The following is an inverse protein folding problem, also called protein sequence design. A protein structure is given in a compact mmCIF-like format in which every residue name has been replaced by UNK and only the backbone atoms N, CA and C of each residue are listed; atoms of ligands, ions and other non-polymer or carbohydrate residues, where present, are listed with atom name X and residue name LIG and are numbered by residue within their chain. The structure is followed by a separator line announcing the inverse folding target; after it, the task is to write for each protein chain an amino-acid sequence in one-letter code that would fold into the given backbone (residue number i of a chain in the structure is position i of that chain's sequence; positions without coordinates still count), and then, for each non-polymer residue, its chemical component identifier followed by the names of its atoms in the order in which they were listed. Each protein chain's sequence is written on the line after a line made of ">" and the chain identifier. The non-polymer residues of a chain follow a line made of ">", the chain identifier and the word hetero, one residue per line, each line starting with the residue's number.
data_IF_956184888183
#
_entry.id   IF_956184888183
#
_cell.length_a   1.000
_cell.length_b   1.000
_cell.length_c   1.000
_cell.angle_alpha   90.00
_cell.angle_beta   90.00
_cell.angle_gamma   90.00
#
_symmetry.space_group_name_H-M   'P 1'
#
loop_
_entity.id
_entity.type
_entity.pdbx_description
1 polymer ?
#
# COMPACT_ATOMS: atom_id res chain seq x y z
N UNK A 1 18.80 -8.88 12.62
CA UNK A 1 19.01 -9.20 14.34
C UNK A 1 17.51 -9.74 14.97
N UNK A 2 17.96 -10.79 15.44
CA UNK A 2 16.73 -11.77 16.18
C UNK A 2 16.78 -11.54 17.51
N UNK A 3 17.33 -10.39 17.79
CA UNK A 3 17.03 -10.36 19.80
C UNK A 3 15.66 -9.44 19.80
N UNK A 4 14.98 -9.44 20.81
CA UNK A 4 14.07 -8.53 21.52
C UNK A 4 14.01 -6.83 21.06
N UNK A 5 15.00 -7.16 21.33
CA UNK A 5 15.51 -5.46 21.03
C UNK A 5 15.28 -4.70 19.63
N UNK A 6 16.29 -5.75 18.61
CA UNK A 6 16.46 -5.36 17.40
C UNK A 6 15.08 -6.12 16.59
N UNK A 7 14.17 -6.90 16.95
CA UNK A 7 12.72 -6.67 16.57
C UNK A 7 11.30 -5.84 16.49
N UNK A 8 11.69 -5.00 18.21
CA UNK A 8 10.79 -4.02 18.38
C UNK A 8 11.38 -2.11 18.61
N UNK A 9 12.87 -2.05 19.23
CA UNK A 9 13.36 -1.09 19.79
C UNK A 9 14.52 -0.72 19.27
N UNK A 10 15.30 -1.22 18.29
CA UNK A 10 16.22 -0.84 17.41
C UNK A 10 16.52 -0.43 15.60
N UNK A 11 16.57 0.76 15.59
CA UNK A 11 16.56 0.77 14.07
C UNK A 11 17.44 0.12 13.25
N UNK A 12 17.71 -0.51 12.49
CA UNK A 12 18.76 -1.07 11.73
C UNK A 12 19.22 -0.01 10.07
N UNK A 13 19.95 0.16 10.67
CA UNK A 13 20.42 0.68 8.86
C UNK A 13 21.73 0.00 8.28
N UNK A 14 20.59 -0.14 7.18
CA UNK A 14 22.41 -1.34 5.99
C UNK A 14 22.62 -0.46 5.11
N UNK A 15 24.06 -0.26 4.98
CA UNK A 15 24.13 0.26 3.60
C UNK A 15 24.90 -0.39 3.08
N UNK A 16 24.83 -0.58 1.74
CA UNK A 16 25.60 -0.95 0.57
C UNK A 16 26.83 -0.20 0.03
N UNK A 17 27.51 -0.55 -0.32
CA UNK A 17 28.86 0.11 -0.45
C UNK A 17 29.33 -0.82 -1.52
N UNK A 18 29.21 0.07 -2.90
CA UNK A 18 29.90 -0.15 -4.17
C UNK A 18 30.88 0.88 -4.41
N UNK A 19 32.06 0.38 -5.11
CA UNK A 19 33.14 0.97 -5.83
C UNK A 19 34.19 1.85 -4.90
N UNK A 20 33.63 2.16 -3.38
CA UNK A 20 34.67 2.62 -2.61
C UNK A 20 34.64 2.29 -1.12
N UNK A 21 35.76 2.21 -0.55
CA UNK A 21 35.45 1.59 0.97
C UNK A 21 35.42 0.22 1.54
N UNK A 22 34.84 -0.28 0.00
CA UNK A 22 34.32 -1.81 0.25
C UNK A 22 36.25 -2.89 1.00
N UNK A 23 36.99 -2.25 0.51
CA UNK A 23 38.29 -3.16 1.17
C UNK A 23 38.97 -3.05 2.45
N UNK A 24 38.36 -1.37 2.92
CA UNK A 24 38.30 -1.16 4.70
C UNK A 24 36.88 -1.86 5.32
N UNK A 25 36.02 -2.07 4.85
CA UNK A 25 34.87 -2.88 5.15
C UNK A 25 35.45 -4.46 5.50
N UNK A 26 35.57 -5.08 4.40
CA UNK A 26 36.32 -6.20 4.48
C UNK A 26 37.46 -6.63 5.41
N UNK A 27 38.21 -5.84 5.45
CA UNK A 27 39.41 -5.82 6.42
C UNK A 27 38.81 -6.03 7.41
N UNK A 28 37.67 -5.04 8.06
CA UNK A 28 37.33 -4.80 9.40
C UNK A 28 36.21 -6.33 9.95
N UNK A 29 35.98 -6.89 8.35
CA UNK A 29 35.09 -7.79 9.18
C UNK A 29 35.91 -8.98 10.00
N UNK A 30 37.42 -9.07 8.48
CA UNK A 30 37.95 -10.31 9.24
C UNK A 30 38.51 -10.10 10.13
N UNK A 31 39.09 -8.92 11.01
CA UNK A 31 39.50 -9.02 12.04
C UNK A 31 38.57 -9.10 12.75
N UNK A 32 37.37 -8.64 12.97
CA UNK A 32 36.17 -9.70 13.69
C UNK A 32 36.09 -10.47 13.61
N UNK A 33 35.80 -11.21 12.37
CA UNK A 33 35.87 -12.68 12.81
C UNK A 33 37.12 -13.99 12.84
N UNK A 34 38.77 -12.70 13.02
CA UNK A 34 39.14 -13.60 13.53
C UNK A 34 39.02 -13.04 15.41
N UNK A 35 38.93 -12.58 15.37
CA UNK A 35 38.50 -12.64 17.05
C UNK A 35 37.31 -12.84 17.83
N UNK A 36 36.04 -13.44 16.94
CA UNK A 36 35.11 -14.01 17.15
C UNK A 36 35.29 -15.43 17.91
N UNK A 37 34.57 -15.39 18.43
CA UNK A 37 34.42 -17.13 19.30
C UNK A 37 33.92 -17.79 18.67
N UNK A 38 34.22 -19.05 17.91
CA UNK A 38 33.01 -19.84 17.37
C UNK A 38 32.08 -20.93 18.04
N UNK A 39 30.85 -20.07 18.14
CA UNK A 39 29.78 -20.74 19.04
C UNK A 39 29.53 -21.95 18.62
N UNK A 40 29.83 -22.27 17.54
CA UNK A 40 29.26 -23.20 16.87
C UNK A 40 29.96 -24.74 16.20
N UNK A 41 31.44 -24.48 17.19
CA UNK A 41 32.24 -25.04 16.70
C UNK A 41 32.17 -26.79 17.57
N UNK A 42 31.77 -26.05 19.17
CA UNK A 42 31.62 -26.66 20.08
C UNK A 42 30.43 -27.59 20.52
N UNK A 43 30.05 -28.68 20.10
CA UNK A 43 28.97 -29.37 20.30
C UNK A 43 27.85 -28.66 21.52
N UNK A 44 28.44 -28.45 23.01
CA UNK A 44 27.82 -28.10 24.24
C UNK A 44 27.66 -26.89 23.54
N UNK A 45 28.65 -26.15 23.55
CA UNK A 45 28.23 -24.78 23.50
C UNK A 45 27.21 -24.03 22.13
N UNK A 46 26.59 -24.95 21.08
CA UNK A 46 25.62 -25.07 19.77
C UNK A 46 24.56 -25.60 20.74
N UNK A 47 24.90 -26.82 21.33
CA UNK A 47 23.52 -27.25 22.24
C UNK A 47 23.23 -26.00 23.11
N UNK A 48 23.99 -24.96 23.95
CA UNK A 48 23.69 -24.17 24.96
C UNK A 48 22.90 -23.13 24.08
N UNK A 49 23.44 -22.60 22.90
CA UNK A 49 22.98 -21.56 21.90
C UNK A 49 21.42 -21.89 21.36
N UNK A 50 20.76 -23.32 20.89
CA UNK A 50 20.41 -23.41 20.57
C UNK A 50 18.55 -23.80 21.69
N UNK A 51 19.31 -24.16 22.88
CA UNK A 51 18.64 -24.73 24.09
C UNK A 51 17.91 -22.55 24.73
N UNK A 52 18.97 -22.14 24.58
CA UNK A 52 18.96 -20.61 25.10
C UNK A 52 17.45 -19.89 23.97
N UNK A 53 17.92 -20.10 22.82
CA UNK A 53 17.13 -19.38 21.32
C UNK A 53 15.69 -20.51 21.50
N UNK A 54 15.78 -21.51 22.25
CA UNK A 54 14.62 -22.23 22.57
C UNK A 54 13.60 -22.23 23.03
N UNK A 55 14.14 -21.68 24.42
CA UNK A 55 13.60 -20.63 25.58
C UNK A 55 13.35 -19.77 25.83
N UNK A 56 13.73 -18.56 24.75
CA UNK A 56 13.35 -17.38 25.25
C UNK A 56 12.93 -17.04 23.77
N UNK A 57 12.38 -17.46 22.70
CA UNK A 57 11.86 -17.39 21.53
C UNK A 57 10.77 -17.74 21.65
N UNK A 58 9.43 -17.31 21.29
CA UNK A 58 8.23 -18.01 21.15
C UNK A 58 8.29 -19.12 19.87
N UNK A 59 9.59 -19.15 19.30
CA UNK A 59 9.73 -19.87 17.92
C UNK A 59 9.36 -22.01 18.52
N UNK A 60 10.10 -21.85 19.90
CA UNK A 60 9.80 -22.91 20.51
C UNK A 60 8.33 -23.92 20.85
N UNK A 61 7.23 -23.09 20.64
CA UNK A 61 6.27 -23.15 21.61
C UNK A 61 5.19 -23.03 20.04
N UNK A 62 5.40 -22.56 19.10
CA UNK A 62 4.18 -22.64 18.46
C UNK A 62 4.96 -23.15 16.69
N UNK A 63 4.27 -24.06 16.68
CA UNK A 63 3.97 -24.42 14.86
C UNK A 63 4.20 -23.91 14.06
N UNK A 64 4.50 -23.99 12.48
CA UNK A 64 4.53 -23.06 11.65
C UNK A 64 3.43 -22.58 11.27
N UNK A 65 2.59 -23.30 11.56
CA UNK A 65 1.05 -23.30 11.10
C UNK A 65 0.52 -22.34 11.94
N UNK A 66 0.62 -22.11 13.60
CA UNK A 66 0.11 -21.65 14.52
C UNK A 66 0.96 -20.17 13.63
N UNK A 67 2.45 -19.91 13.96
CA UNK A 67 3.39 -18.56 13.59
C UNK A 67 2.47 -18.51 11.94
N UNK A 68 2.20 -19.05 11.53
CA UNK A 68 1.34 -18.57 9.79
C UNK A 68 0.25 -17.54 10.49
N UNK A 69 -0.91 -18.19 11.63
CA UNK A 69 -1.41 -17.92 11.47
C UNK A 69 -2.14 -16.69 12.24
N UNK A 70 -0.33 -16.69 13.07
CA UNK A 70 -0.24 -15.24 13.88
C UNK A 70 0.09 -14.20 13.52
N UNK A 71 0.86 -14.49 12.15
CA UNK A 71 1.10 -13.24 11.37
C UNK A 71 0.16 -12.80 10.36
N UNK A 72 -0.71 -13.47 9.92
CA UNK A 72 -2.36 -13.62 9.40
C UNK A 72 -2.93 -12.64 9.88
N UNK A 73 -3.47 -12.68 11.29
CA UNK A 73 -3.94 -12.25 12.54
C UNK A 73 -3.33 -10.76 12.84
N UNK A 74 -1.92 -10.87 13.09
CA UNK A 74 -1.49 -9.15 13.34
C UNK A 74 -1.68 -8.72 11.70
N UNK A 75 -1.55 -9.21 10.94
CA UNK A 75 -2.08 -8.37 9.57
C UNK A 75 -2.81 -7.91 9.50
N UNK A 76 -4.20 -8.63 9.81
CA UNK A 76 -5.52 -8.17 10.31
C UNK A 76 -5.68 -7.17 11.07
N UNK A 77 -4.86 -7.74 12.30
CA UNK A 77 -5.07 -6.55 12.90
C UNK A 77 -5.16 -5.34 13.30
N UNK A 78 -3.90 -4.98 12.39
CA UNK A 78 -3.43 -3.75 12.32
C UNK A 78 -4.29 -3.10 10.93
N UNK A 79 -4.86 -3.79 9.97
CA UNK A 79 -6.04 -3.01 8.80
C UNK A 79 -7.08 -2.35 9.95
N UNK A 80 -7.10 -3.15 10.57
CA UNK A 80 -8.58 -3.11 11.25
C UNK A 80 -8.42 -1.87 12.09
N UNK A 81 -7.16 -1.74 13.01
CA UNK A 81 -7.19 -0.73 13.78
C UNK A 81 -7.16 1.00 13.20
N UNK A 82 -7.18 0.99 11.85
CA UNK A 82 -7.04 2.76 11.46
C UNK A 82 -8.02 2.87 10.12
N UNK A 83 -9.10 2.48 10.62
CA UNK A 83 -10.38 3.12 9.98
C UNK A 83 -11.60 3.59 11.09
N UNK A 84 -11.18 5.30 10.80
CA UNK A 84 -12.23 5.94 10.65
C UNK A 84 -13.42 5.73 9.80
N UNK A 85 -14.52 5.05 10.30
CA UNK A 85 -15.10 4.53 9.09
C UNK A 85 -15.78 5.76 8.50
N UNK A 86 -15.83 6.23 7.30
CA UNK A 86 -16.82 7.50 6.65
C UNK A 86 -17.83 6.22 6.53
N UNK A 87 -19.03 6.87 6.75
CA UNK A 87 -20.81 5.67 6.97
C UNK A 87 -20.96 5.75 5.37
N UNK A 88 -19.88 4.90 4.70
CA UNK A 88 -19.35 4.33 2.84
C UNK A 88 -21.18 3.36 2.49
N UNK A 89 -21.60 3.27 4.19
CA UNK A 89 -23.07 2.19 3.78
C UNK A 89 -24.39 2.99 3.50
N UNK A 90 -24.43 4.21 4.29
CA UNK A 90 -25.73 5.00 3.83
C UNK A 90 -25.19 5.93 3.09
N UNK A 91 -24.17 6.17 2.15
CA UNK A 91 -23.65 6.89 0.60
C UNK A 91 -24.15 6.20 -0.27
N UNK A 92 -23.86 4.25 -0.30
CA UNK A 92 -24.07 3.61 -1.35
C UNK A 92 -25.22 2.95 -1.63
N UNK A 93 -26.35 3.36 -0.30
CA UNK A 93 -28.02 2.77 -0.17
C UNK A 93 -28.54 3.93 -0.80
N UNK A 94 -28.20 5.19 -0.61
CA UNK A 94 -28.56 6.39 -1.12
C UNK A 94 -28.41 6.75 -2.72
N UNK A 95 -27.23 5.95 -3.45
CA UNK A 95 -27.18 6.06 -4.71
C UNK A 95 -27.73 4.65 -5.76
N UNK A 96 -28.56 4.02 -4.58
CA UNK A 96 -28.88 2.78 -5.28
C UNK A 96 -27.92 1.82 -5.82
N UNK A 97 -26.52 1.80 -4.98
CA UNK A 97 -25.95 0.76 -5.40
C UNK A 97 -25.16 -0.26 -4.39
N UNK A 98 -25.45 -1.38 -4.78
CA UNK A 98 -25.22 -2.59 -3.90
C UNK A 98 -23.97 -2.25 -3.21
N UNK A 99 -23.87 -2.35 -1.89
CA UNK A 99 -22.80 -2.84 -1.01
C UNK A 99 -22.16 -4.61 -1.60
N UNK A 100 -20.58 -4.41 -1.53
CA UNK A 100 -20.01 -5.98 -1.42
C UNK A 100 -19.26 -5.34 -0.75
N UNK A 101 -19.05 -6.81 0.02
CA UNK A 101 -17.67 -6.84 1.34
C UNK A 101 -16.55 -6.52 0.45
N UNK A 102 -16.39 -6.88 -0.24
CA UNK A 102 -14.62 -7.10 -1.34
C UNK A 102 -14.65 -6.03 -1.61
N UNK A 103 -15.49 -4.82 -1.82
CA UNK A 103 -15.73 -3.26 -2.21
C UNK A 103 -15.13 -2.49 -1.04
N UNK A 104 -15.39 -2.69 -0.23
CA UNK A 104 -15.33 -2.41 1.40
C UNK A 104 -13.58 -2.48 1.66
N UNK A 105 -13.58 -3.26 1.70
CA UNK A 105 -11.99 -4.26 2.37
C UNK A 105 -11.22 -3.66 0.94
N UNK A 106 -11.41 -3.70 -0.61
CA UNK A 106 -10.19 -3.01 -1.20
C UNK A 106 -10.19 -1.67 -0.89
N UNK A 107 -11.32 -1.01 -0.39
CA UNK A 107 -11.07 0.65 -0.24
C UNK A 107 -9.88 1.07 0.86
N UNK A 108 -10.55 0.38 2.15
CA UNK A 108 -9.67 0.21 3.55
C UNK A 108 -8.26 -0.20 2.98
N UNK A 109 -8.06 -0.97 2.41
CA UNK A 109 -6.64 -1.30 1.87
C UNK A 109 -5.75 -0.58 1.26
N UNK A 110 -6.82 0.32 0.02
CA UNK A 110 -6.36 0.95 -0.64
C UNK A 110 -5.86 2.29 -0.06
N UNK A 111 -6.91 3.06 0.84
CA UNK A 111 -6.43 4.13 1.98
C UNK A 111 -5.39 3.93 2.69
N UNK A 112 -5.26 2.89 3.22
CA UNK A 112 -3.75 2.51 4.02
C UNK A 112 -2.50 2.52 3.24
N UNK A 113 -2.74 2.02 2.19
CA UNK A 113 -1.64 1.99 0.77
C UNK A 113 -1.23 3.45 0.55
N UNK A 114 -2.28 4.58 0.36
CA UNK A 114 -2.40 5.56 -0.24
C UNK A 114 -1.87 6.48 1.03
N UNK A 115 -1.57 6.47 2.34
CA UNK A 115 -1.10 7.08 3.62
C UNK A 115 0.48 6.33 3.57
N UNK A 116 0.56 5.03 3.63
CA UNK A 116 2.20 4.82 3.55
C UNK A 116 3.45 4.99 2.29
N UNK A 117 2.02 4.77 1.67
CA UNK A 117 3.11 4.89 0.17
C UNK A 117 2.75 5.90 -1.30
N UNK A 118 1.89 6.80 -0.53
CA UNK A 118 1.65 7.84 -1.65
C UNK A 118 0.73 7.51 -2.68
N UNK A 119 0.36 6.42 -2.96
CA UNK A 119 -0.50 6.06 -3.96
C UNK A 119 -0.62 4.44 -4.27
N UNK A 120 -1.42 4.01 -4.78
CA UNK A 120 -2.11 2.20 -4.78
C UNK A 120 -2.38 2.07 -6.32
N UNK A 121 -2.40 0.93 -6.63
CA UNK A 121 -2.53 0.04 -8.00
C UNK A 121 -3.96 -0.72 -7.81
N UNK A 122 -4.88 -0.81 -8.12
CA UNK A 122 -6.03 -1.63 -8.01
C UNK A 122 -6.06 -2.31 -9.35
N UNK A 123 -5.68 -3.59 -9.32
CA UNK A 123 -5.74 -4.23 -10.43
C UNK A 123 -6.42 -5.74 -10.14
N UNK A 124 -7.77 -5.56 -10.08
CA UNK A 124 -9.06 -6.17 -10.03
C UNK A 124 -9.55 -6.62 -11.40
N UNK A 125 -9.66 -8.11 -11.35
CA UNK A 125 -10.34 -8.48 -12.64
C UNK A 125 -11.30 -7.02 -13.10
N UNK A 126 -11.87 -7.33 -14.14
CA UNK A 126 -12.71 -6.33 -14.56
C UNK A 126 -14.46 -6.98 -14.33
N UNK A 127 -14.51 -5.74 -14.51
CA UNK A 127 -16.30 -6.21 -13.78
C UNK A 127 -16.37 -6.44 -12.41
N UNK A 128 -15.49 -6.58 -11.91
CA UNK A 128 -15.55 -5.84 -10.16
C UNK A 128 -16.02 -4.54 -9.63
N UNK A 129 -15.77 -3.66 -10.36
CA UNK A 129 -16.39 -2.28 -10.19
C UNK A 129 -15.49 -1.37 -9.50
N UNK A 130 -14.17 -1.50 -10.02
CA UNK A 130 -12.92 -0.61 -9.84
C UNK A 130 -13.11 0.53 -9.94
N UNK A 131 -14.41 1.19 -10.88
CA UNK A 131 -14.78 2.66 -11.07
C UNK A 131 -15.68 3.03 -9.68
N UNK A 132 -15.70 2.02 -8.91
CA UNK A 132 -16.94 2.90 -8.06
C UNK A 132 -15.87 2.47 -6.60
N UNK A 133 -15.00 1.67 -6.41
CA UNK A 133 -13.72 1.48 -5.66
C UNK A 133 -13.31 2.77 -5.41
N UNK A 134 -12.63 3.43 -6.80
CA UNK A 134 -11.90 4.32 -6.65
C UNK A 134 -12.71 5.91 -6.10
N UNK A 135 -14.64 6.04 -6.64
CA UNK A 135 -14.98 6.94 -6.31
C UNK A 135 -15.07 6.68 -4.46
N UNK A 136 -15.02 5.89 -4.34
CA UNK A 136 -15.37 5.16 -3.08
C UNK A 136 -14.21 6.23 -2.40
N UNK A 137 -13.14 5.71 -2.60
CA UNK A 137 -11.72 6.02 -1.94
C UNK A 137 -11.42 7.72 -2.61
N UNK A 138 -11.76 8.52 -3.17
CA UNK A 138 -11.86 9.66 -3.78
C UNK A 138 -13.10 10.60 -2.30
N UNK A 139 -13.67 9.77 -2.60
CA UNK A 139 -15.01 10.30 -1.32
C UNK A 139 -14.31 10.61 0.18
N UNK A 140 -14.18 9.12 0.40
CA UNK A 140 -13.39 9.02 1.77
C UNK A 140 -12.20 10.01 1.55
N UNK A 141 -11.49 9.96 1.04
CA UNK A 141 -10.13 10.96 1.12
C UNK A 141 -10.84 12.81 1.31
N UNK A 142 -11.98 12.80 0.59
CA UNK A 142 -12.53 14.48 1.01
C UNK A 142 -11.14 15.36 0.53
N UNK A 143 -10.72 15.25 -0.68
CA UNK A 143 -9.46 16.02 -1.26
C UNK A 143 -9.97 16.38 -3.07
N UNK A 144 -9.10 17.25 -3.35
CA UNK A 144 -9.79 17.57 -4.75
C UNK A 144 -8.77 16.66 -5.45
N UNK A 145 -9.22 16.35 -6.88
CA UNK A 145 -8.29 15.45 -7.42
C UNK A 145 -8.99 15.99 -8.76
N UNK A 146 -7.86 14.61 -9.92
CA UNK A 146 -8.86 14.96 -11.24
C UNK A 146 -8.47 13.15 -11.61
N UNK A 147 -9.48 12.86 -12.53
CA UNK A 147 -9.68 11.55 -13.10
C UNK A 147 -8.85 11.96 -14.48
N UNK A 148 -8.18 10.67 -14.86
CA UNK A 148 -7.63 10.67 -16.32
C UNK A 148 -7.63 9.32 -16.89
N UNK A 149 -8.58 9.37 -17.56
CA UNK A 149 -9.14 8.11 -18.31
C UNK A 149 -9.22 8.15 -20.35
N UNK A 150 -9.70 7.00 -20.90
CA UNK A 150 -9.71 6.74 -21.96
C UNK A 150 -10.83 7.99 -22.43
N UNK A 151 -11.09 8.44 -23.45
CA UNK A 151 -12.16 9.26 -23.77
C UNK A 151 -13.70 8.61 -23.74
N UNK A 152 -13.83 7.25 -24.66
CA UNK A 152 -15.19 6.99 -23.98
C UNK A 152 -15.67 6.02 -22.42
N UNK A 153 -14.83 6.92 -21.91
CA UNK A 153 -15.23 6.54 -20.20
C UNK A 153 -15.25 7.72 -19.61
N UNK A 154 -15.09 8.83 -20.00
CA UNK A 154 -15.52 10.28 -19.75
C UNK A 154 -17.00 10.32 -19.36
N UNK A 155 -17.34 10.10 -20.26
CA UNK A 155 -18.87 10.31 -19.95
C UNK A 155 -19.03 11.82 -20.58
N UNK A 156 -20.38 12.36 -20.60
CA UNK A 156 -21.10 13.79 -21.00
C UNK A 156 -20.95 14.28 -19.52
N UNK A 157 -19.98 15.06 -19.35
CA UNK A 157 -19.76 16.60 -18.47
C UNK A 157 -21.54 17.00 -18.62
N UNK A 158 -22.37 17.51 -19.23
CA UNK A 158 -23.52 18.43 -19.38
C UNK A 158 -24.51 17.32 -18.62
N UNK A 159 -24.93 16.06 -19.14
CA UNK A 159 -25.66 15.45 -18.36
C UNK A 159 -25.48 15.02 -17.16
N UNK A 160 -24.16 13.96 -17.39
CA UNK A 160 -23.85 13.34 -15.74
C UNK A 160 -24.25 12.47 -16.16
N UNK A 161 -24.99 11.29 -17.05
CA UNK A 161 -25.77 10.19 -16.86
C UNK A 161 -24.53 8.84 -17.11
N UNK A 162 -23.60 9.31 -17.48
CA UNK A 162 -22.73 8.15 -18.18
C UNK A 162 -21.41 8.47 -17.99
N UNK A 163 -20.83 7.14 -17.77
CA UNK A 163 -18.77 7.59 -17.62
C UNK A 163 -18.86 7.80 -16.38
N UNK A 164 -17.35 8.64 -16.43
CA UNK A 164 -17.10 9.10 -14.97
C UNK A 164 -17.63 10.59 -14.31
N UNK A 165 -18.45 10.99 -15.48
CA UNK A 165 -19.47 12.37 -15.02
C UNK A 165 -20.40 11.29 -14.02
N UNK A 166 -20.88 10.61 -14.60
CA UNK A 166 -22.03 10.07 -13.77
C UNK A 166 -21.74 9.66 -11.83
N UNK A 167 -20.67 8.95 -11.96
CA UNK A 167 -20.04 8.74 -10.81
C UNK A 167 -19.52 9.95 -9.97
N UNK A 168 -18.71 10.83 -10.43
CA UNK A 168 -18.54 12.40 -9.91
C UNK A 168 -19.92 12.64 -9.05
N UNK A 169 -20.87 12.86 -9.86
CA UNK A 169 -22.38 13.69 -9.61
C UNK A 169 -22.69 12.53 -8.26
N UNK A 170 -23.03 11.04 -8.77
CA UNK A 170 -23.19 9.78 -7.86
C UNK A 170 -22.86 10.14 -6.01
N UNK A 171 -21.29 10.40 -6.41
CA UNK A 171 -20.14 10.16 -5.05
C UNK A 171 -20.38 11.58 -4.60
N UNK A 172 -20.48 12.60 -5.09
CA UNK A 172 -20.63 13.69 -4.59
C UNK A 172 -19.10 14.69 -4.92
N UNK A 173 -18.45 13.83 -6.10
CA UNK A 173 -16.98 14.46 -6.01
C UNK A 173 -17.03 16.08 -6.85
N UNK A 174 -17.46 17.08 -6.48
CA UNK A 174 -17.90 18.13 -6.87
C UNK A 174 -16.67 19.47 -7.20
N UNK A 175 -15.31 18.96 -6.58
CA UNK A 175 -14.11 19.34 -6.75
C UNK A 175 -13.37 18.52 -7.56
N UNK A 176 -13.39 17.27 -8.35
CA UNK A 176 -12.95 16.55 -9.49
C UNK A 176 -13.54 16.92 -10.75
N UNK A 177 -12.38 16.51 -11.55
CA UNK A 177 -12.73 17.35 -13.21
C UNK A 177 -12.39 15.56 -13.80
N UNK A 178 -12.84 15.45 -14.76
CA UNK A 178 -12.19 14.29 -15.65
C UNK A 178 -11.63 14.64 -17.23
N UNK A 179 -10.46 14.14 -17.26
CA UNK A 179 -9.71 14.80 -18.42
C UNK A 179 -9.65 13.50 -19.21
N UNK A 180 -9.54 13.89 -20.97
CA UNK A 180 -8.80 12.62 -21.64
C UNK A 180 -7.46 12.35 -21.82
N UNK A 181 -6.92 11.04 -21.65
CA UNK A 181 -5.16 10.81 -21.45
C UNK A 181 -4.92 11.43 -22.83
N UNK A 182 -5.77 11.71 -23.99
CA UNK A 182 -5.02 12.70 -24.95
C UNK A 182 -4.25 14.20 -24.90
N UNK A 183 -5.09 14.71 -23.62
CA UNK A 183 -4.41 16.08 -23.59
C UNK A 183 -3.59 16.03 -22.09
N UNK A 184 -2.92 15.22 -21.88
CA UNK A 184 -2.20 15.37 -20.45
C UNK A 184 -0.84 16.19 -20.61
N UNK A 185 -0.85 16.36 -21.95
CA UNK A 185 0.62 17.39 -22.16
C UNK A 185 -0.29 18.76 -21.30
N UNK A 186 -1.59 19.37 -22.66
CA UNK A 186 -2.27 20.55 -22.21
C UNK A 186 -2.44 20.39 -20.87
N UNK A 187 -2.65 19.58 -20.08
CA UNK A 187 -3.12 19.71 -18.57
C UNK A 187 -1.75 20.03 -17.43
N UNK A 188 -0.66 19.22 -17.85
CA UNK A 188 0.10 19.72 -17.29
C UNK A 188 0.62 21.39 -17.49
N UNK A 189 0.25 22.04 -18.48
CA UNK A 189 0.33 23.19 -18.76
C UNK A 189 -0.32 24.47 -18.08
N UNK A 190 -2.01 23.49 -18.08
CA UNK A 190 -3.35 24.30 -17.26
C UNK A 190 -3.03 24.03 -15.93
N UNK A 191 -2.51 22.82 -15.08
CA UNK A 191 -2.40 22.75 -13.85
C UNK A 191 -1.95 23.82 -12.75
N UNK A 192 -0.91 24.28 -13.47
CA UNK A 192 -0.02 25.41 -12.47
C UNK A 192 -1.32 26.51 -12.26
N UNK A 193 -1.05 26.99 -11.09
CA UNK A 193 -2.02 27.33 -10.38
C UNK A 193 -3.66 26.67 -9.82
N UNK A 194 -3.69 25.27 -10.19
CA UNK A 194 -4.61 24.33 -9.55
C UNK A 194 -4.05 23.62 -8.35
N UNK A 195 -5.01 23.69 -7.43
CA UNK A 195 -4.20 22.48 -6.21
C UNK A 195 -4.74 21.37 -6.02
N UNK A 196 -4.38 20.40 -7.27
CA UNK A 196 -4.93 18.85 -7.23
C UNK A 196 -4.12 18.30 -6.02
N UNK A 197 -4.94 17.32 -4.89
CA UNK A 197 -3.94 16.67 -4.06
C UNK A 197 -4.12 15.08 -4.51
N UNK A 198 -5.08 14.62 -5.66
CA UNK A 198 -5.53 13.19 -5.77
C UNK A 198 -5.45 12.91 -7.72
N UNK A 199 -4.93 12.32 -7.94
CA UNK A 199 -5.09 11.90 -9.36
C UNK A 199 -5.82 10.45 -9.75
N UNK A 200 -6.20 9.96 -10.22
CA UNK A 200 -6.56 9.10 -10.40
C UNK A 200 -6.62 8.29 -11.74
N UNK A 201 -5.70 7.22 -12.37
CA UNK A 201 -5.34 7.11 -13.37
C UNK A 201 -6.44 6.15 -13.81
N UNK A 202 -7.31 5.82 -14.86
CA UNK A 202 -8.16 4.62 -15.19
C UNK A 202 -7.57 4.15 -16.03
N UNK A 203 -7.58 2.69 -16.70
CA UNK A 203 -7.10 2.01 -17.58
C UNK A 203 -5.31 2.15 -18.07
N UNK A 204 -4.84 2.42 -16.57
CA UNK A 204 -3.39 2.86 -16.65
C UNK A 204 -2.21 1.86 -17.74
N UNK A 205 -2.97 0.89 -17.67
CA UNK A 205 -2.06 0.39 -18.92
C UNK A 205 -1.67 0.45 -20.15
N UNK A 206 -2.48 1.69 -20.25
CA UNK A 206 -2.09 2.49 -22.28
C UNK A 206 -1.39 3.65 -21.60
N UNK A 207 -0.18 3.62 -20.50
CA UNK A 207 0.66 4.57 -20.51
C UNK A 207 2.09 3.54 -20.62
N UNK A 208 1.92 2.20 -20.84
CA UNK A 208 2.61 1.10 -20.51
C UNK A 208 4.07 1.98 -21.32
N UNK A 209 3.80 2.50 -22.66
CA UNK A 209 4.34 2.55 -23.63
C UNK A 209 4.57 3.74 -24.42
N UNK A 210 4.42 4.85 -23.12
CA UNK A 210 4.73 6.45 -23.23
C UNK A 210 6.44 6.60 -22.93
#
# INVERSE_FOLDING_TARGET
>A
NLTRSGLHNQEEFNVEIKDYGYADAVQYFDELWERATPITEHLDNRKILIDFIKNKTQVATITPFEAYCLVIKTYLDLQNQENEEVDLDTLLEKIDLKKFSYQSDAVNQAIQMIKEHNGCIIADVVGLGKSVIASMIARQMNKRGIIICPPGLMGDPEKKDSGWWEYLEKFGLHNWQVYSRGIIDRIADNIEGRDFEVVIVDEAHYFRNQ
#
